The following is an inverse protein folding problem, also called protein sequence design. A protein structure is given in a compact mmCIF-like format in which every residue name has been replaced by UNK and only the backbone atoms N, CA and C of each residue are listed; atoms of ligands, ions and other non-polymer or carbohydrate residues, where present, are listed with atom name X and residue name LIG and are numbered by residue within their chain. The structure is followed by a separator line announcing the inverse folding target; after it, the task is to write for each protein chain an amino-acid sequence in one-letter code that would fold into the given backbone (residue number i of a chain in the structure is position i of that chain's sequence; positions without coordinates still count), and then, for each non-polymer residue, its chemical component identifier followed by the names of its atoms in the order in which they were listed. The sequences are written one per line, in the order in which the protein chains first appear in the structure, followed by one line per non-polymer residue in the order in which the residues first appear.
data_IF_072937179089
#
_entry.id   IF_072937179089
#
_cell.length_a   1.000
_cell.length_b   1.000
_cell.length_c   1.000
_cell.angle_alpha   90.00
_cell.angle_beta   90.00
_cell.angle_gamma   90.00
#
_symmetry.space_group_name_H-M   'P 1'
#
loop_
_entity.id
_entity.type
_entity.pdbx_description
1 polymer ?
#
# COMPACT_ATOMS: atom_id res chain seq x y z
N UNK A 1 -1.73 -29.89 -16.07
CA UNK A 1 -1.79 -28.32 -15.92
C UNK A 1 -1.69 -28.37 -14.30
N UNK A 2 -0.14 -28.05 -13.67
CA UNK A 2 0.02 -27.93 -12.26
C UNK A 2 0.37 -26.13 -12.09
N UNK A 3 -0.14 -25.45 -13.09
CA UNK A 3 0.74 -23.97 -12.61
C UNK A 3 -0.13 -22.99 -11.92
N UNK A 4 -1.23 -23.62 -11.87
CA UNK A 4 -2.31 -22.55 -11.26
C UNK A 4 -2.32 -23.28 -9.49
N UNK A 5 -1.96 -23.76 -8.92
CA UNK A 5 -1.75 -24.34 -7.38
C UNK A 5 -0.69 -23.56 -7.01
N UNK A 6 0.53 -23.75 -7.30
CA UNK A 6 1.79 -23.96 -7.10
C UNK A 6 2.15 -21.94 -7.09
N UNK A 7 1.33 -21.75 -8.00
CA UNK A 7 1.54 -19.92 -7.86
C UNK A 7 0.20 -19.05 -7.18
N UNK A 8 -0.56 -20.10 -6.89
CA UNK A 8 -1.45 -19.11 -5.40
C UNK A 8 -0.63 -19.61 -3.70
N UNK A 9 0.05 -21.23 -4.34
CA UNK A 9 0.46 -21.66 -2.63
C UNK A 9 2.05 -20.54 -2.31
N UNK A 10 2.84 -20.40 -3.30
CA UNK A 10 3.70 -19.24 -2.85
C UNK A 10 3.43 -17.94 -2.55
N UNK A 11 2.50 -17.70 -3.39
CA UNK A 11 1.99 -15.80 -3.55
C UNK A 11 1.60 -15.88 -1.98
N UNK A 12 0.67 -16.75 -1.23
CA UNK A 12 0.16 -16.87 -0.20
C UNK A 12 1.08 -16.37 0.66
N UNK A 13 2.36 -18.05 0.86
CA UNK A 13 3.29 -17.61 1.76
C UNK A 13 3.96 -16.76 2.07
N UNK A 14 4.38 -15.65 0.82
CA UNK A 14 4.73 -14.38 0.30
C UNK A 14 4.02 -13.71 1.27
N UNK A 15 2.64 -13.36 1.51
CA UNK A 15 1.73 -12.63 2.09
C UNK A 15 2.07 -12.91 3.99
N UNK A 16 2.63 -13.80 4.34
CA UNK A 16 2.79 -14.35 5.29
C UNK A 16 4.62 -13.73 6.26
N UNK A 17 5.05 -13.01 5.01
CA UNK A 17 6.42 -12.32 5.64
C UNK A 17 5.71 -10.42 5.76
N UNK A 18 5.72 -10.29 6.69
CA UNK A 18 5.91 -9.10 7.04
C UNK A 18 6.85 -7.68 7.25
N UNK A 19 8.04 -8.61 7.20
CA UNK A 19 9.79 -8.37 7.05
C UNK A 19 9.54 -7.70 5.68
N UNK A 20 9.22 -8.48 4.57
CA UNK A 20 9.33 -8.36 3.24
C UNK A 20 8.02 -6.70 2.94
N UNK A 21 7.31 -6.74 3.27
CA UNK A 21 6.30 -5.79 3.45
C UNK A 21 6.38 -4.83 3.86
N UNK A 22 7.73 -4.43 4.79
CA UNK A 22 8.26 -3.46 5.20
C UNK A 22 9.22 -2.63 4.11
N UNK A 23 10.22 -3.77 3.90
CA UNK A 23 10.89 -3.53 3.01
C UNK A 23 10.08 -2.73 2.01
N UNK A 24 9.09 -3.70 1.22
CA UNK A 24 8.26 -3.02 -0.09
C UNK A 24 7.91 -1.53 -0.07
N UNK A 25 7.09 -0.95 1.53
CA UNK A 25 6.88 0.01 1.97
C UNK A 25 7.53 1.14 1.60
N UNK A 26 9.15 0.45 2.31
CA UNK A 26 10.60 2.13 2.27
C UNK A 26 10.56 2.12 0.55
N UNK A 27 10.60 1.26 -0.10
CA UNK A 27 10.99 1.23 -1.44
C UNK A 27 9.76 2.22 -2.23
N UNK A 28 8.70 2.08 -1.76
CA UNK A 28 7.58 2.38 -2.34
C UNK A 28 7.27 4.20 -2.03
N UNK A 29 8.14 4.23 -0.83
CA UNK A 29 8.39 5.32 0.01
C UNK A 29 9.09 6.91 -0.86
N UNK A 30 10.32 6.24 -1.42
CA UNK A 30 11.67 6.41 -2.22
C UNK A 30 10.93 6.79 -3.37
N UNK A 31 10.04 5.16 -4.17
CA UNK A 31 9.71 5.98 -4.90
C UNK A 31 8.72 6.99 -5.19
N UNK A 32 7.72 7.23 -4.57
CA UNK A 32 7.09 8.46 -3.79
C UNK A 32 7.65 9.78 -3.97
N UNK A 33 9.03 9.75 -3.32
CA UNK A 33 10.01 10.83 -3.27
C UNK A 33 10.40 11.13 -4.53
N UNK A 34 10.87 10.02 -5.64
CA UNK A 34 11.80 10.62 -6.94
C UNK A 34 10.58 10.81 -8.18
N UNK A 35 8.92 10.86 -7.69
CA UNK A 35 8.01 11.12 -8.94
C UNK A 35 7.20 12.71 -7.94
N UNK A 36 8.16 12.89 -6.56
CA UNK A 36 6.95 13.78 -6.02
C UNK A 36 5.46 13.79 -5.63
N UNK A 37 5.21 12.63 -5.60
CA UNK A 37 4.08 12.08 -5.48
C UNK A 37 4.00 11.91 -4.33
N UNK A 38 4.82 12.44 -2.35
CA UNK A 38 4.49 12.31 -1.22
C UNK A 38 3.69 13.19 -0.65
N UNK A 39 2.97 14.34 -1.23
CA UNK A 39 2.32 15.31 -1.44
C UNK A 39 0.62 14.50 -1.54
N UNK A 40 0.44 14.00 -1.76
CA UNK A 40 -0.51 12.71 -2.63
C UNK A 40 -0.97 11.81 -2.25
N UNK A 41 0.14 10.59 -2.02
CA UNK A 41 -0.05 9.56 -1.17
C UNK A 41 1.15 9.14 -0.22
N UNK A 42 1.55 8.53 0.30
CA UNK A 42 2.84 7.91 0.77
C UNK A 42 2.10 6.60 1.78
N UNK A 43 3.44 5.95 2.63
CA UNK A 43 2.82 5.11 2.79
C UNK A 43 3.85 5.11 4.69
N UNK A 44 2.91 4.22 5.65
CA UNK A 44 3.26 4.39 6.85
C UNK A 44 4.57 3.64 7.70
N UNK A 45 5.35 4.33 7.73
CA UNK A 45 6.94 4.35 8.08
C UNK A 45 7.17 2.91 8.83
N UNK A 46 8.18 1.77 8.37
CA UNK A 46 8.03 0.63 9.15
C UNK A 46 8.95 0.70 10.22
N UNK A 47 8.79 0.53 11.47
CA UNK A 47 9.76 0.44 12.32
C UNK A 47 10.62 -0.43 12.44
N UNK A 48 11.63 -0.51 11.52
CA UNK A 48 12.16 -2.02 11.37
C UNK A 48 12.90 -2.93 12.49
N UNK A 49 13.37 -1.69 13.28
CA UNK A 49 13.56 -2.74 14.69
C UNK A 49 12.45 -3.57 15.40
N UNK A 50 11.35 -3.70 15.24
CA UNK A 50 10.24 -3.99 16.20
C UNK A 50 9.50 -4.56 14.85
N UNK A 51 9.86 -4.69 14.05
CA UNK A 51 8.57 -5.30 12.41
C UNK A 51 9.37 -6.75 12.47
N UNK A 52 8.51 -8.10 12.42
CA UNK A 52 9.00 -9.22 12.29
C UNK A 52 8.48 -9.80 11.15
N UNK A 53 8.75 -11.13 10.44
CA UNK A 53 7.43 -11.61 9.77
C UNK A 53 6.63 -12.15 10.45
N UNK A 54 5.91 -11.45 11.40
CA UNK A 54 4.65 -12.18 11.80
C UNK A 54 3.77 -10.43 12.42
N UNK A 55 4.72 -9.44 12.36
CA UNK A 55 4.35 -8.20 13.12
C UNK A 55 4.36 -7.20 12.23
N UNK A 56 3.60 -6.62 11.76
CA UNK A 56 4.44 -4.90 10.89
C UNK A 56 3.90 -4.26 11.99
N UNK A 57 5.25 -3.35 12.32
CA UNK A 57 4.74 -2.32 13.11
C UNK A 57 5.43 -0.79 12.27
N UNK A 58 4.27 0.25 12.26
CA UNK A 58 4.69 0.90 11.45
C UNK A 58 4.47 2.78 12.36
N UNK A 59 4.70 3.33 11.46
CA UNK A 59 4.62 5.28 12.48
C UNK A 59 2.83 5.05 12.22
N UNK A 60 2.57 5.92 12.96
CA UNK A 60 0.22 6.41 13.32
C UNK A 60 0.21 7.16 12.27
N UNK A 61 -1.15 6.87 11.41
CA UNK A 61 -1.22 7.86 10.17
C UNK A 61 -2.64 8.00 11.32
N UNK A 62 -2.64 9.75 11.43
CA UNK A 62 -4.32 9.84 11.82
C UNK A 62 -5.35 10.64 10.60
N UNK A 63 -5.87 9.58 10.23
CA UNK A 63 -6.75 9.56 8.78
C UNK A 63 -8.45 9.26 9.16
N UNK A 64 -9.11 9.25 7.97
CA UNK A 64 -10.53 9.16 7.87
C UNK A 64 -9.99 7.80 6.90
N UNK A 65 -11.18 6.48 6.73
CA UNK A 65 -11.32 5.50 5.88
C UNK A 65 -11.67 5.91 4.39
N UNK A 66 -11.14 5.94 3.56
CA UNK A 66 -11.88 6.22 2.43
C UNK A 66 -13.15 5.70 1.85
N UNK A 67 -13.58 4.70 2.23
CA UNK A 67 -15.28 4.28 2.08
C UNK A 67 -16.04 5.15 3.09
N UNK A 68 -15.57 5.81 4.42
CA UNK A 68 -16.63 6.63 5.09
C UNK A 68 -16.19 8.11 4.41
N UNK A 69 -15.33 8.73 3.69
CA UNK A 69 -15.38 9.57 2.67
C UNK A 69 -15.71 9.38 1.69
N UNK A 70 -15.74 8.61 1.02
CA UNK A 70 -16.48 8.61 -0.15
C UNK A 70 -18.03 8.58 -0.49
N UNK A 71 -18.65 7.93 1.19
CA UNK A 71 -20.07 7.80 1.67
C UNK A 71 -20.62 9.23 1.54
N UNK A 72 -19.76 10.39 1.87
CA UNK A 72 -20.28 11.44 2.56
C UNK A 72 -20.07 12.61 1.28
N UNK A 73 -18.89 12.65 0.07
CA UNK A 73 -18.82 13.15 -0.94
C UNK A 73 -18.39 12.74 -1.99
N UNK A 74 -18.97 12.71 -2.94
CA UNK A 74 -18.83 12.14 -4.43
C UNK A 74 -17.79 12.66 -5.21
N UNK A 75 -17.34 13.78 -5.07
CA UNK A 75 -16.04 14.76 -5.80
C UNK A 75 -15.18 14.40 -4.67
N UNK A 76 -15.23 14.18 -3.68
CA UNK A 76 -14.02 13.73 -2.76
C UNK A 76 -13.55 12.48 -3.17
N UNK A 77 -14.62 11.83 -3.39
CA UNK A 77 -13.91 10.34 -3.51
C UNK A 77 -13.79 10.13 -4.86
N UNK A 78 -14.41 11.02 -5.78
CA UNK A 78 -13.74 10.50 -7.57
C UNK A 78 -12.14 11.52 -7.23
N UNK A 79 -11.32 12.52 -6.38
CA UNK A 79 -10.19 12.82 -5.96
C UNK A 79 -9.30 11.90 -5.59
N UNK A 80 -9.92 11.33 -4.26
CA UNK A 80 -9.12 9.70 -3.69
C UNK A 80 -9.17 8.37 -4.84
N UNK A 81 -10.25 8.73 -5.36
CA UNK A 81 -9.94 7.55 -6.51
C UNK A 81 -8.61 7.78 -7.46
N UNK A 82 -8.64 9.12 -7.85
CA UNK A 82 -7.37 9.39 -8.64
C UNK A 82 -6.07 8.93 -8.01
N UNK A 83 -6.14 9.27 -6.68
CA UNK A 83 -4.80 9.27 -6.14
C UNK A 83 -4.22 8.08 -6.05
N UNK A 84 -4.94 6.84 -5.51
CA UNK A 84 -5.04 5.41 -5.41
C UNK A 84 -4.62 4.74 -6.80
N UNK A 85 -4.94 5.93 -8.21
CA UNK A 85 -4.54 5.04 -9.49
C UNK A 85 -3.39 5.27 -9.92
N UNK A 86 -2.84 6.49 -9.23
CA UNK A 86 -1.42 7.41 -9.61
C UNK A 86 -0.47 6.44 -8.34
N UNK A 87 -1.00 5.42 -6.77
CA UNK A 87 0.12 5.26 -6.24
C UNK A 87 0.08 3.83 -6.76
N UNK A 88 -0.90 3.14 -7.56
CA UNK A 88 -1.24 1.73 -8.10
C UNK A 88 -0.07 2.10 -8.93
N UNK A 89 0.11 3.03 -10.26
CA UNK A 89 0.75 2.93 -11.03
C UNK A 89 2.39 3.32 -10.85
N UNK A 90 2.36 4.37 -9.94
CA UNK A 90 3.86 4.43 -9.11
C UNK A 90 4.30 2.66 -8.62
N UNK A 91 3.51 2.21 -7.37
CA UNK A 91 3.90 0.72 -7.50
C UNK A 91 4.41 0.02 -8.45
N UNK A 92 3.63 0.13 -9.87
CA UNK A 92 3.72 -1.12 -10.95
C UNK A 92 4.93 -0.58 -11.64
N UNK A 93 5.07 0.76 -12.01
CA UNK A 93 5.97 0.92 -12.73
C UNK A 93 7.86 0.92 -12.27
N UNK A 94 7.65 1.28 -11.10
CA UNK A 94 8.77 1.99 -10.27
C UNK A 94 9.33 0.40 -9.59
N UNK A 95 8.43 0.01 -8.35
CA UNK A 95 8.70 -1.65 -7.65
C UNK A 95 8.67 -2.52 -8.30
N UNK A 96 8.34 -2.69 -9.91
CA UNK A 96 7.79 -3.84 -10.58
C UNK A 96 6.96 -4.88 -10.17
N UNK A 97 6.58 -4.53 -8.69
CA UNK A 97 5.47 -5.35 -8.09
C UNK A 97 4.05 -4.68 -7.43
N UNK A 98 2.99 -5.30 -7.53
CA UNK A 98 1.72 -4.95 -6.90
C UNK A 98 1.27 -5.49 -5.88
N UNK A 99 0.95 -4.10 -4.95
CA UNK A 99 0.03 -4.76 -3.88
C UNK A 99 -1.22 -5.66 -4.82
N UNK A 100 -1.14 -6.97 -4.16
CA UNK A 100 -1.97 -8.42 -4.68
C UNK A 100 -3.16 -7.49 -4.27
N UNK A 101 -3.91 -6.76 -3.39
CA UNK A 101 -5.05 -6.67 -2.70
C UNK A 101 -4.76 -5.03 -2.35
N UNK A 102 -5.28 -4.74 -3.70
CA UNK A 102 -5.08 -2.72 -3.58
C UNK A 102 -6.74 -2.41 -2.72
N UNK A 103 -7.08 -3.05 -1.61
CA UNK A 103 -8.23 -2.34 -1.26
C UNK A 103 -8.56 -1.25 -0.77
N UNK A 104 -9.85 -0.40 -0.50
CA UNK A 104 -9.42 0.34 0.08
C UNK A 104 -9.70 0.40 1.89
N UNK A 105 -9.44 -0.58 2.34
CA UNK A 105 -9.27 -0.46 3.74
C UNK A 105 -7.39 -0.14 3.80
N UNK A 106 -6.91 -0.33 3.07
CA UNK A 106 -5.40 -0.21 3.33
C UNK A 106 -4.72 1.41 3.24
N UNK A 107 -5.98 2.38 2.63
CA UNK A 107 -5.90 3.52 2.38
C UNK A 107 -6.59 4.50 3.40
N UNK A 108 -5.76 5.39 3.88
CA UNK A 108 -6.60 6.54 4.89
C UNK A 108 -6.04 8.00 4.32
N UNK A 109 -7.30 8.68 4.02
CA UNK A 109 -7.17 10.12 4.13
C UNK A 109 -6.58 10.56 5.42
N UNK A 110 -5.51 11.24 5.27
CA UNK A 110 -4.32 12.01 6.21
C UNK A 110 -5.94 13.13 6.72
N UNK A 111 -5.19 13.74 7.52
CA UNK A 111 -6.44 14.89 8.01
C UNK A 111 -5.60 16.18 7.85
#
# INVERSE_FOLDING_TARGET
MPGLVDEYGARLVDELDFGLEAERALAFQKAAEGLDLISVCSAALPVLGLTTRRVLVTDWVDGERLEVTAARDAEEAKRLQTVAITAFLAMLLESGSLHADPHWGNLLRAK
#
